data_IF_596088119807
#
_entry.id   IF_596088119807
#
_cell.length_a   1.000
_cell.length_b   1.000
_cell.length_c   1.000
_cell.angle_alpha   90.00
_cell.angle_beta   90.00
_cell.angle_gamma   90.00
#
_symmetry.space_group_name_H-M   'P 1'
#
loop_
_entity.id
_entity.type
_entity.pdbx_description
1 polymer ?
#
# COMPACT_ATOMS: atom_id res chain seq x y z
N UNK A 1 -44.35 -25.65 -57.43
CA UNK A 1 -45.24 -26.28 -55.65
C UNK A 1 -44.09 -26.78 -54.82
N UNK A 2 -43.43 -26.25 -54.17
CA UNK A 2 -43.12 -25.62 -52.58
C UNK A 2 -43.67 -27.04 -51.84
N UNK A 3 -42.90 -27.39 -50.99
CA UNK A 3 -42.17 -27.02 -49.72
C UNK A 3 -41.10 -27.32 -48.83
N UNK A 4 -40.27 -26.44 -48.26
CA UNK A 4 -39.32 -26.60 -47.32
C UNK A 4 -39.69 -27.14 -46.16
N UNK A 5 -38.96 -28.06 -45.40
CA UNK A 5 -39.65 -28.21 -43.93
C UNK A 5 -38.79 -26.89 -42.72
N UNK A 6 -39.20 -26.41 -41.95
CA UNK A 6 -38.73 -25.54 -41.23
C UNK A 6 -38.69 -26.09 -40.08
N UNK A 7 -37.15 -25.95 -39.24
CA UNK A 7 -36.76 -26.63 -38.30
C UNK A 7 -37.67 -25.99 -37.03
N UNK A 8 -37.80 -26.45 -35.80
CA UNK A 8 -38.23 -25.83 -34.51
C UNK A 8 -37.88 -25.16 -33.83
N UNK A 9 -38.11 -23.70 -33.82
CA UNK A 9 -37.66 -23.04 -33.11
C UNK A 9 -37.52 -23.20 -31.25
N UNK A 10 -36.26 -23.11 -31.07
CA UNK A 10 -36.12 -23.40 -29.65
C UNK A 10 -36.35 -21.91 -28.53
N UNK A 11 -37.37 -22.13 -28.26
CA UNK A 11 -37.46 -21.04 -27.43
C UNK A 11 -36.96 -20.80 -26.28
N UNK A 12 -35.19 -19.62 -26.40
CA UNK A 12 -35.04 -19.34 -25.25
C UNK A 12 -35.54 -19.22 -23.78
N UNK A 13 -35.46 -20.32 -23.07
CA UNK A 13 -35.73 -20.40 -21.48
C UNK A 13 -35.38 -18.94 -21.09
N UNK A 14 -36.28 -18.62 -20.60
CA UNK A 14 -36.53 -17.56 -19.33
C UNK A 14 -35.18 -17.24 -18.98
N UNK A 15 -34.49 -16.75 -18.73
CA UNK A 15 -33.43 -16.46 -17.97
C UNK A 15 -33.62 -15.74 -16.38
N UNK A 16 -33.98 -16.30 -15.77
CA UNK A 16 -34.34 -15.71 -14.46
C UNK A 16 -33.46 -14.97 -13.92
N UNK A 17 -33.32 -13.62 -14.19
CA UNK A 17 -32.18 -13.05 -13.24
C UNK A 17 -32.45 -12.60 -12.22
N UNK A 18 -32.41 -13.69 -11.22
CA UNK A 18 -32.21 -13.64 -9.64
C UNK A 18 -31.51 -12.69 -9.27
N UNK A 19 -32.44 -11.43 -8.77
CA UNK A 19 -31.82 -10.34 -8.37
C UNK A 19 -31.16 -10.08 -6.88
N UNK A 20 -30.49 -11.72 -6.17
CA UNK A 20 -30.09 -11.97 -5.49
C UNK A 20 -29.13 -11.98 -6.10
N UNK A 21 -28.39 -12.75 -6.88
CA UNK A 21 -27.18 -13.03 -7.35
C UNK A 21 -25.96 -12.22 -8.06
N UNK A 22 -26.62 -10.47 -7.28
CA UNK A 22 -25.81 -9.76 -7.78
C UNK A 22 -25.66 -8.61 -6.55
N UNK A 23 -26.13 -9.67 -5.11
CA UNK A 23 -25.37 -9.10 -3.90
C UNK A 23 -23.67 -9.33 -3.82
N UNK A 24 -23.01 -8.82 -3.39
CA UNK A 24 -21.52 -9.31 -2.46
C UNK A 24 -21.89 -10.10 -1.16
N UNK A 25 -21.85 -11.67 -1.21
CA UNK A 25 -21.76 -11.79 0.09
C UNK A 25 -21.42 -11.39 1.19
N UNK A 26 -22.07 -11.00 2.41
CA UNK A 26 -21.71 -10.43 3.48
C UNK A 26 -20.84 -10.79 3.97
N UNK A 27 -19.85 -10.11 4.67
CA UNK A 27 -18.17 -10.37 5.28
C UNK A 27 -17.46 -11.03 4.48
N UNK A 28 -17.55 -10.31 3.68
CA UNK A 28 -16.13 -10.53 2.11
C UNK A 28 -16.28 -9.46 1.70
N UNK A 29 -14.96 -9.32 1.15
CA UNK A 29 -13.92 -7.92 0.24
C UNK A 29 -13.54 -8.63 -1.12
N UNK A 30 -14.21 -7.91 -2.28
CA UNK A 30 -13.30 -7.97 -3.59
C UNK A 30 -12.29 -7.34 -3.58
N UNK A 31 -11.07 -7.87 -4.48
CA UNK A 31 -9.74 -7.32 -4.71
C UNK A 31 -9.67 -5.91 -5.31
N UNK A 32 -10.82 -5.25 -5.86
CA UNK A 32 -11.16 -3.79 -5.66
C UNK A 32 -11.61 -3.34 -4.65
N UNK A 33 -12.22 -3.49 -3.72
CA UNK A 33 -12.83 -2.40 -2.40
C UNK A 33 -11.31 -3.17 -1.75
N UNK A 34 -11.03 -3.44 -1.87
CA UNK A 34 -9.56 -3.73 -1.07
C UNK A 34 -8.56 -2.82 -1.76
N UNK A 35 -8.06 -2.61 -2.59
CA UNK A 35 -7.68 -1.87 -3.37
C UNK A 35 -7.88 -0.28 -3.03
N UNK A 36 -9.13 0.21 -3.53
CA UNK A 36 -9.78 1.65 -3.08
C UNK A 36 -9.67 1.93 -1.81
N UNK A 37 -9.64 0.70 -0.75
CA UNK A 37 -9.44 0.87 0.92
C UNK A 37 -7.62 0.82 0.96
N UNK A 38 -6.64 0.44 0.61
CA UNK A 38 -5.86 0.56 0.39
C UNK A 38 -4.63 1.87 0.02
N UNK A 39 -5.85 2.61 -1.42
CA UNK A 39 -5.70 3.71 -1.82
C UNK A 39 -5.85 4.90 -1.26
N UNK A 40 -7.11 4.94 -0.45
CA UNK A 40 -6.54 5.82 0.16
C UNK A 40 -5.93 5.71 1.43
N UNK A 41 -5.73 4.47 1.95
CA UNK A 41 -4.75 5.36 3.33
C UNK A 41 -3.22 5.29 3.06
N UNK A 42 -3.23 5.14 1.89
CA UNK A 42 -1.75 5.50 0.96
C UNK A 42 -1.00 6.51 0.01
N UNK A 43 -2.58 7.20 0.45
CA UNK A 43 -3.01 8.68 -0.26
C UNK A 43 -2.82 8.33 -1.58
N UNK A 44 -2.79 7.19 -2.59
CA UNK A 44 -2.69 7.08 -3.87
C UNK A 44 -3.55 7.39 -4.49
N UNK A 45 -3.77 7.96 -5.83
CA UNK A 45 -5.26 8.44 -6.83
C UNK A 45 -5.52 6.71 -6.99
N UNK A 46 -5.06 5.54 -7.33
CA UNK A 46 -5.85 4.66 -7.61
C UNK A 46 -4.77 3.39 -7.10
N UNK A 47 -5.22 2.09 -6.79
CA UNK A 47 -4.02 1.09 -6.47
C UNK A 47 -4.92 0.09 -7.69
N UNK A 48 -4.36 -0.76 -8.63
CA UNK A 48 -4.84 -1.54 -10.26
C UNK A 48 -5.42 -3.20 -8.92
N UNK A 49 -6.68 -3.71 -9.18
CA UNK A 49 -7.11 -4.75 -7.98
C UNK A 49 -5.60 -6.26 -8.65
N UNK A 50 -5.09 -5.97 -9.76
CA UNK A 50 -4.09 -6.82 -10.28
C UNK A 50 -2.66 -6.87 -8.95
N UNK A 51 -2.74 -5.94 -8.37
CA UNK A 51 -1.67 -5.72 -7.06
C UNK A 51 -2.41 -5.78 -6.35
N UNK A 52 -3.37 -6.07 -5.64
CA UNK A 52 -3.98 -7.00 -4.69
C UNK A 52 -3.41 -8.41 -4.97
N UNK A 53 -4.01 -9.19 -5.83
CA UNK A 53 -4.05 -10.54 -6.18
C UNK A 53 -2.11 -10.90 -5.98
N UNK A 54 -1.01 -10.00 -6.80
CA UNK A 54 0.05 -10.12 -6.51
C UNK A 54 0.81 -10.17 -5.04
N UNK A 55 0.13 -9.56 -4.46
CA UNK A 55 0.48 -9.10 -2.85
C UNK A 55 0.25 -10.50 -1.97
N UNK A 56 -0.95 -11.02 -2.51
CA UNK A 56 -1.73 -11.83 -1.55
C UNK A 56 -0.66 -13.03 -2.15
N UNK A 57 -0.68 -13.52 -3.37
CA UNK A 57 0.25 -14.61 -4.31
C UNK A 57 2.03 -14.27 -3.76
N UNK A 58 2.35 -13.22 -2.62
CA UNK A 58 3.45 -13.43 -2.32
C UNK A 58 3.87 -12.88 -0.72
N UNK A 59 2.61 -13.61 -0.67
CA UNK A 59 2.04 -13.50 1.33
C UNK A 59 2.75 -12.33 1.85
N UNK A 60 2.11 -11.09 1.45
CA UNK A 60 2.27 -9.69 1.83
C UNK A 60 0.76 -9.13 2.39
N UNK A 61 0.21 -10.29 2.11
CA UNK A 61 -1.43 -9.89 3.11
C UNK A 61 -1.96 -11.09 2.79
N UNK A 62 -3.61 -11.17 3.86
CA UNK A 62 -4.23 -12.09 3.70
C UNK A 62 -4.50 -13.31 2.36
N UNK A 63 -4.16 -14.26 2.64
CA UNK A 63 -4.98 -15.27 1.72
C UNK A 63 -6.04 -14.50 0.85
N UNK A 64 -6.77 -15.28 -0.18
CA UNK A 64 -7.60 -15.06 -0.73
C UNK A 64 -8.63 -16.37 -0.07
N UNK A 65 -9.95 -16.41 -0.04
CA UNK A 65 -10.65 -17.17 0.21
C UNK A 65 -11.11 -18.24 -1.12
N UNK A 66 -11.64 -19.45 -0.79
CA UNK A 66 -12.02 -20.31 -1.83
C UNK A 66 -13.32 -20.21 -3.03
N UNK A 67 -13.59 -18.76 -2.07
CA UNK A 67 -14.84 -18.10 -2.66
C UNK A 67 -14.47 -17.33 -4.07
N UNK A 68 -15.97 -17.70 -4.89
CA UNK A 68 -15.62 -16.74 -6.05
C UNK A 68 -16.97 -16.08 -6.04
N UNK A 69 -17.58 -14.61 -6.09
CA UNK A 69 -18.44 -13.70 -6.80
C UNK A 69 -18.58 -13.54 -8.01
N UNK A 70 -19.26 -14.45 -8.78
CA UNK A 70 -18.63 -14.44 -10.87
C UNK A 70 -17.64 -14.63 -11.05
N UNK A 71 -16.66 -13.90 -11.22
CA UNK A 71 -15.71 -13.35 -11.61
C UNK A 71 -14.49 -13.15 -10.96
N UNK A 72 -14.61 -12.99 -9.88
CA UNK A 72 -14.11 -12.31 -8.54
C UNK A 72 -13.65 -13.20 -7.70
N UNK A 73 -12.22 -13.01 -7.45
CA UNK A 73 -12.02 -13.81 -5.93
C UNK A 73 -12.44 -12.80 -4.55
N UNK A 74 -12.94 -13.85 -3.62
CA UNK A 74 -13.20 -13.12 -2.25
C UNK A 74 -12.11 -13.41 -1.33
N UNK A 75 -12.03 -12.41 -0.70
CA UNK A 75 -11.42 -12.32 0.73
C UNK A 75 -12.47 -12.11 1.93
N UNK A 76 -12.12 -12.40 2.95
CA UNK A 76 -12.31 -12.47 4.22
C UNK A 76 -12.71 -10.96 4.89
N UNK A 77 -13.21 -10.88 4.85
CA UNK A 77 -13.31 -8.84 5.66
C UNK A 77 -12.55 -8.40 6.61
N UNK A 78 -13.28 -9.53 7.44
CA UNK A 78 -12.33 -9.18 8.85
C UNK A 78 -10.72 -9.28 9.01
N UNK A 79 -10.53 -10.06 8.15
CA UNK A 79 -9.11 -10.01 7.93
C UNK A 79 -8.23 -9.32 7.55
N UNK A 80 -8.95 -8.75 5.94
CA UNK A 80 -8.44 -7.80 5.43
C UNK A 80 -8.25 -6.78 6.41
N UNK A 81 -9.53 -6.24 7.09
CA UNK A 81 -9.77 -4.71 7.21
C UNK A 81 -8.76 -5.00 8.57
N UNK A 82 -8.38 -6.17 9.35
CA UNK A 82 -7.56 -6.07 10.38
C UNK A 82 -5.98 -5.76 10.06
N UNK A 83 -5.99 -5.87 8.91
CA UNK A 83 -4.60 -6.23 8.05
C UNK A 83 -4.12 -4.86 7.44
N UNK A 84 -5.18 -3.97 7.07
CA UNK A 84 -5.29 -2.71 6.32
C UNK A 84 -5.27 -1.42 7.83
N UNK A 85 -5.79 -1.91 8.66
CA UNK A 85 -5.76 -1.22 10.21
C UNK A 85 -4.54 -0.57 10.58
N UNK A 86 -3.55 -2.24 10.53
CA UNK A 86 -2.30 -2.40 11.03
C UNK A 86 -1.21 -1.44 9.92
N UNK A 87 -1.47 -1.59 8.53
CA UNK A 87 -0.85 -1.02 7.48
C UNK A 87 -1.16 0.52 7.24
N UNK A 88 -2.32 1.27 8.12
CA UNK A 88 -2.55 3.02 8.55
C UNK A 88 -2.16 3.03 9.68
N UNK A 89 -1.44 2.96 10.60
CA UNK A 89 -1.15 2.84 11.81
C UNK A 89 0.23 2.61 11.56
N UNK A 90 0.97 2.27 10.43
CA UNK A 90 2.60 2.08 9.78
C UNK A 90 2.39 3.13 8.74
N UNK A 91 1.47 3.87 8.33
CA UNK A 91 1.86 4.63 6.86
C UNK A 91 1.97 6.28 7.39
N UNK A 92 3.09 6.67 7.16
CA UNK A 92 3.34 8.15 7.69
C UNK A 92 2.85 8.72 6.20
N UNK A 93 1.98 10.07 6.67
CA UNK A 93 1.74 10.64 5.40
C UNK A 93 2.97 11.35 4.75
N UNK A 94 2.72 11.84 3.86
CA UNK A 94 3.92 12.14 2.72
C UNK A 94 4.26 13.72 3.45
N UNK A 95 2.76 14.60 3.52
CA UNK A 95 3.20 15.86 4.42
C UNK A 95 3.91 16.20 5.87
N UNK A 96 3.91 14.68 6.29
CA UNK A 96 4.48 14.58 7.70
C UNK A 96 6.36 14.19 7.42
N UNK A 97 5.89 13.03 6.07
CA UNK A 97 7.77 12.97 6.00
C UNK A 97 8.35 13.91 5.39
N UNK A 98 7.65 15.06 4.26
CA UNK A 98 8.40 16.47 3.76
C UNK A 98 8.44 17.37 5.25
N UNK A 99 7.70 17.60 6.01
CA UNK A 99 8.26 18.01 7.30
C UNK A 99 9.23 17.65 7.89
N UNK A 100 9.62 16.48 8.18
CA UNK A 100 10.31 15.64 8.79
C UNK A 100 11.68 15.55 8.52
N UNK A 101 11.76 15.36 7.27
CA UNK A 101 12.63 15.82 6.04
C UNK A 101 13.24 17.33 6.17
N UNK A 102 12.43 18.32 6.06
CA UNK A 102 13.36 19.37 6.07
C UNK A 102 13.90 19.94 7.65
N UNK A 103 12.83 19.16 9.03
CA UNK A 103 13.34 19.57 9.83
C UNK A 103 14.99 18.64 10.11
N UNK A 104 15.03 17.46 8.98
CA UNK A 104 16.46 16.73 9.51
C UNK A 104 17.36 17.52 8.64
N UNK A 105 16.96 17.85 7.10
CA UNK A 105 18.18 18.81 6.90
C UNK A 105 18.54 20.25 7.26
N UNK A 106 17.46 20.57 8.24
CA UNK A 106 17.72 21.84 9.30
C UNK A 106 18.65 21.28 10.51
N UNK A 107 18.61 20.20 10.32
CA UNK A 107 19.55 19.80 11.78
C UNK A 107 21.10 19.26 11.11
N UNK A 108 20.80 19.05 9.83
CA UNK A 108 22.59 18.63 9.02
C UNK A 108 22.59 19.47 8.87
N UNK A 109 22.53 20.88 8.13
CA UNK A 109 23.01 21.45 8.28
C UNK A 109 23.98 22.70 9.62
N UNK A 110 23.41 22.21 10.49
CA UNK A 110 23.83 22.73 11.89
C UNK A 110 24.98 21.92 12.39
N UNK A 111 24.56 20.37 12.27
CA UNK A 111 25.73 19.58 12.24
C UNK A 111 26.88 19.82 11.65
N UNK A 112 27.08 20.26 10.31
CA UNK A 112 28.03 20.80 9.47
C UNK A 112 28.39 21.72 9.74
N UNK A 113 27.73 22.90 9.71
CA UNK A 113 28.48 24.32 10.71
C UNK A 113 29.06 24.41 11.76
N UNK A 114 29.00 23.53 12.99
CA UNK A 114 28.96 23.26 14.18
C UNK A 114 29.87 22.10 14.48
N UNK A 115 29.94 21.05 13.93
CA UNK A 115 30.68 19.90 13.87
C UNK A 115 29.98 19.08 14.69
N UNK A 116 28.84 19.36 15.57
CA UNK A 116 28.44 18.52 17.02
C UNK A 116 27.22 17.83 15.69
N UNK A 117 27.26 16.86 15.83
CA UNK A 117 25.75 15.43 15.16
C UNK A 117 24.93 14.97 16.14
N UNK A 118 24.81 15.49 17.36
CA UNK A 118 24.12 14.92 18.27
C UNK A 118 22.35 15.38 18.13
N UNK A 119 21.99 16.02 17.98
CA UNK A 119 20.73 16.91 17.81
C UNK A 119 20.62 16.37 15.99
N UNK A 120 21.38 15.78 15.23
CA UNK A 120 20.97 15.49 14.17
C UNK A 120 20.85 13.45 14.48
N UNK A 121 21.59 12.78 14.98
CA UNK A 121 20.82 11.93 15.73
C UNK A 121 19.84 11.40 16.71
N UNK A 122 19.59 12.37 17.20
CA UNK A 122 18.11 12.48 18.00
C UNK A 122 17.40 12.74 16.84
N UNK A 123 17.11 13.16 16.28
CA UNK A 123 16.36 13.83 15.01
C UNK A 123 15.77 12.38 14.39
N UNK A 124 17.10 11.80 13.61
CA UNK A 124 17.67 10.37 12.77
C UNK A 124 16.84 9.12 13.72
N UNK A 125 16.40 9.38 14.90
CA UNK A 125 16.30 8.18 16.07
C UNK A 125 14.59 9.14 16.10
N UNK A 126 14.35 9.81 16.16
CA UNK A 126 12.53 10.15 16.07
C UNK A 126 11.95 10.00 15.04
N UNK A 127 12.87 10.37 13.64
CA UNK A 127 12.31 10.15 12.53
C UNK A 127 12.22 8.89 12.02
N UNK A 128 13.01 7.57 12.76
CA UNK A 128 12.68 6.63 12.21
C UNK A 128 11.43 6.01 13.15
N UNK A 129 11.33 6.33 14.47
CA UNK A 129 10.28 5.87 15.50
C UNK A 129 9.02 6.32 14.57
N UNK A 130 8.62 7.36 14.11
CA UNK A 130 7.74 8.05 13.65
C UNK A 130 7.42 6.79 12.38
N UNK A 131 8.21 6.43 11.60
CA UNK A 131 7.74 4.81 10.62
C UNK A 131 8.59 5.77 9.50
N UNK A 132 9.50 6.58 9.73
CA UNK A 132 10.73 6.65 8.27
C UNK A 132 11.71 5.55 7.87
N UNK A 133 11.42 5.35 6.52
CA UNK A 133 12.70 4.30 5.72
C UNK A 133 13.73 5.53 5.82
N UNK A 134 15.32 4.65 6.34
CA UNK A 134 16.64 4.75 6.32
C UNK A 134 16.47 5.74 4.70
N UNK A 135 15.78 5.04 3.81
CA UNK A 135 15.76 5.69 2.13
C UNK A 135 15.47 7.44 2.47
N UNK A 136 14.28 7.35 2.85
CA UNK A 136 13.54 9.03 3.12
C UNK A 136 14.69 9.43 4.40
N UNK A 137 15.64 9.00 4.84
CA UNK A 137 16.58 9.51 6.02
C UNK A 137 17.25 10.03 5.13
N UNK A 138 17.91 9.39 4.13
CA UNK A 138 19.03 9.65 3.59
C UNK A 138 18.62 10.95 2.32
N UNK A 139 17.77 10.45 2.06
CA UNK A 139 17.45 11.76 0.73
C UNK A 139 16.61 13.44 1.62
N UNK A 140 16.72 13.10 2.91
CA UNK A 140 16.67 14.08 3.78
C UNK A 140 18.26 15.07 4.18
N UNK A 141 19.17 14.03 4.12
CA UNK A 141 20.44 14.78 4.80
C UNK A 141 21.43 14.29 3.63
N UNK A 142 22.53 14.80 3.70
CA UNK A 142 23.90 15.22 3.05
C UNK A 142 25.20 14.36 3.69
N UNK A 143 26.27 14.07 2.41
CA UNK A 143 27.31 13.41 3.50
C UNK A 143 27.78 14.88 3.57
N UNK A 144 28.87 14.23 5.10
CA UNK A 144 29.35 15.31 6.11
C UNK A 144 31.04 15.71 4.68
N UNK A 145 31.13 15.41 3.41
CA UNK A 145 32.29 16.00 2.64
C UNK A 145 31.59 16.51 1.45
N UNK A 146 30.04 16.53 1.09
CA UNK A 146 29.80 17.25 -0.48
C UNK A 146 28.26 17.23 -0.40
N UNK A 147 27.71 17.95 -1.18
CA UNK A 147 26.59 18.22 -2.15
C UNK A 147 25.56 16.96 -2.19
N UNK A 148 25.88 15.79 -2.11
CA UNK A 148 25.22 14.62 -2.29
C UNK A 148 24.23 14.00 -0.69
N UNK A 149 23.06 13.27 -1.64
CA UNK A 149 22.18 12.49 -0.54
C UNK A 149 23.49 10.71 -0.14
N UNK A 150 23.31 10.60 1.14
CA UNK A 150 23.79 9.75 1.47
C UNK A 150 23.48 8.43 1.03
N UNK A 151 23.55 7.25 0.35
CA UNK A 151 23.45 5.77 0.54
C UNK A 151 22.20 5.27 1.75
N UNK A 152 21.20 4.93 1.46
CA UNK A 152 20.54 3.62 2.61
C UNK A 152 21.10 2.87 3.77
N UNK A 153 22.31 2.28 2.81
CA UNK A 153 22.91 1.48 3.61
C UNK A 153 24.04 2.30 4.51
N UNK A 154 24.40 3.51 3.92
CA UNK A 154 25.51 4.51 4.76
C UNK A 154 24.60 4.96 6.20
N UNK A 155 23.56 5.45 5.68
CA UNK A 155 23.00 5.93 7.05
C UNK A 155 22.20 5.06 8.05
N UNK A 156 21.78 3.88 7.29
CA UNK A 156 21.78 2.46 8.18
C UNK A 156 23.37 2.22 8.91
N UNK A 157 24.38 2.19 8.43
CA UNK A 157 25.25 2.08 8.96
C UNK A 157 25.71 2.95 10.32
N UNK A 158 26.15 4.54 9.89
CA UNK A 158 26.20 5.22 10.47
C UNK A 158 24.83 6.20 12.14
N UNK A 159 23.97 5.60 11.80
CA UNK A 159 22.66 6.10 12.61
C UNK A 159 22.38 4.43 13.62
N UNK A 160 22.25 3.08 12.65
CA UNK A 160 21.72 2.13 12.89
C UNK A 160 21.99 1.89 14.90
N UNK A 161 23.41 1.93 15.10
CA UNK A 161 23.50 1.87 16.70
C UNK A 161 22.37 2.82 17.57
N UNK A 162 21.92 4.15 17.24
CA UNK A 162 21.39 4.94 17.85
C UNK A 162 19.80 4.67 17.98
N UNK A 163 19.21 3.90 16.92
CA UNK A 163 17.76 3.66 16.74
C UNK A 163 17.02 1.76 17.02
#
# INVERSE_FOLDING_TARGET
MTTTPTPPHISNGSTSTNPQANKLPDGYMTAEMIAESLARITGKKSIPASTIRGMASRDQMPAPTGLKWGRRILWDADEVSEWLKKREARHVPRALVRQIQRNLAALDEQARATGNDARLKQGVRNAYRRGLSFQQIADAILVKNGDHHPTREAVRSRFGPYI
#
